data_IF_047426087479
#
_entry.id   IF_047426087479
#
_cell.length_a   1.000
_cell.length_b   1.000
_cell.length_c   1.000
_cell.angle_alpha   90.00
_cell.angle_beta   90.00
_cell.angle_gamma   90.00
#
_symmetry.space_group_name_H-M   'P 1'
#
loop_
_entity.id
_entity.type
_entity.pdbx_description
1 polymer ?
#
# COMPACT_ATOMS: atom_id res chain seq x y z
N UNK A 1 -8.87 -22.39 0.24
CA UNK A 1 -8.29 -22.37 1.97
C UNK A 1 -8.69 -22.20 3.08
N UNK A 2 -8.59 -23.10 3.60
CA UNK A 2 -9.51 -22.89 5.29
C UNK A 2 -8.67 -22.22 6.13
N UNK A 3 -8.88 -20.43 6.73
CA UNK A 3 -8.46 -19.31 7.34
C UNK A 3 -9.05 -20.39 8.85
N UNK A 4 -7.98 -20.25 9.68
CA UNK A 4 -8.94 -20.30 11.18
C UNK A 4 -7.49 -19.59 12.14
N UNK A 5 -8.46 -19.49 13.36
CA UNK A 5 -7.66 -18.38 14.43
C UNK A 5 -7.13 -17.67 13.99
N UNK A 6 -8.25 -16.84 13.61
CA UNK A 6 -7.41 -15.61 12.94
C UNK A 6 -7.55 -14.78 14.16
N UNK A 7 -6.75 -14.39 14.31
CA UNK A 7 -6.50 -12.91 15.17
C UNK A 7 -7.09 -11.49 14.48
N UNK A 8 -7.16 -10.45 15.52
CA UNK A 8 -7.90 -9.20 15.32
C UNK A 8 -6.82 -8.56 14.35
N UNK A 9 -7.02 -7.88 13.16
CA UNK A 9 -6.05 -7.01 12.84
C UNK A 9 -5.83 -5.66 13.88
N UNK A 10 -4.48 -5.70 13.41
CA UNK A 10 -3.57 -4.50 15.06
C UNK A 10 -3.04 -3.91 13.63
N UNK A 11 -3.20 -2.62 14.38
CA UNK A 11 -2.63 -1.30 13.99
C UNK A 11 -1.37 -0.90 14.37
N UNK A 12 -0.69 -1.43 13.76
CA UNK A 12 1.22 -0.94 14.76
C UNK A 12 1.51 0.13 14.32
N UNK A 13 1.53 0.80 13.49
CA UNK A 13 1.63 2.30 12.91
C UNK A 13 1.20 3.38 12.54
N UNK A 14 0.91 4.40 13.04
CA UNK A 14 0.37 5.12 12.37
C UNK A 14 0.76 6.54 12.83
N UNK A 15 1.03 7.32 11.85
CA UNK A 15 1.61 8.72 11.53
C UNK A 15 0.63 9.26 10.67
N UNK A 16 0.34 10.70 11.25
CA UNK A 16 0.15 11.75 10.50
C UNK A 16 0.90 13.25 10.46
N UNK A 17 1.50 13.29 9.90
CA UNK A 17 2.08 15.07 10.01
C UNK A 17 1.25 16.52 9.60
N UNK A 18 0.21 16.49 10.26
CA UNK A 18 -0.47 17.89 9.75
C UNK A 18 0.44 19.17 9.36
N UNK A 19 1.39 19.67 9.66
CA UNK A 19 2.38 20.46 9.32
C UNK A 19 2.97 20.43 8.17
N UNK A 20 3.12 19.09 7.12
CA UNK A 20 3.13 18.93 5.97
C UNK A 20 2.41 18.89 4.77
N UNK A 21 0.68 18.69 5.48
CA UNK A 21 -0.23 18.63 4.44
C UNK A 21 -0.59 20.32 3.49
N UNK A 22 -0.05 21.16 4.01
CA UNK A 22 0.20 22.15 2.93
C UNK A 22 1.25 22.14 1.62
N UNK A 23 2.20 21.53 2.05
CA UNK A 23 3.75 20.64 1.16
C UNK A 23 2.63 19.52 -0.01
N UNK A 24 2.09 18.80 0.64
CA UNK A 24 0.76 17.54 -0.36
C UNK A 24 0.34 18.16 -1.35
N UNK A 25 0.47 19.52 -1.77
CA UNK A 25 -0.57 20.13 -2.93
C UNK A 25 0.87 20.14 -3.99
N UNK A 26 2.03 20.33 -3.74
CA UNK A 26 2.98 20.33 -4.43
C UNK A 26 3.86 19.45 -4.56
N UNK A 27 3.47 18.18 -4.84
CA UNK A 27 4.81 16.83 -4.88
C UNK A 27 4.48 16.27 -3.93
N UNK A 28 3.91 15.03 -3.84
CA UNK A 28 4.26 14.09 -3.03
C UNK A 28 4.02 12.60 -3.63
N UNK A 29 4.53 11.55 -2.90
CA UNK A 29 4.91 10.05 -3.19
C UNK A 29 3.74 9.30 -2.83
N UNK A 30 2.83 8.26 -3.07
CA UNK A 30 2.33 7.54 -2.60
C UNK A 30 2.16 6.00 -2.82
N UNK A 31 2.10 4.86 -1.74
CA UNK A 31 2.24 3.65 -2.31
C UNK A 31 1.52 2.99 -0.88
N UNK A 32 0.96 1.62 -1.66
CA UNK A 32 0.32 1.16 -0.42
C UNK A 32 0.68 -0.44 -0.88
N UNK A 33 0.52 -1.58 0.32
CA UNK A 33 0.70 -2.88 -0.27
C UNK A 33 0.33 -4.12 0.59
N UNK A 34 -0.28 -5.22 0.56
CA UNK A 34 0.33 -6.21 1.08
C UNK A 34 1.60 -6.79 1.24
N UNK A 35 2.08 -7.02 2.58
CA UNK A 35 3.08 -7.90 2.76
C UNK A 35 2.92 -9.63 3.02
N UNK A 36 3.18 -10.72 3.30
CA UNK A 36 3.00 -11.85 3.19
C UNK A 36 4.34 -12.90 3.90
N UNK A 37 3.80 -13.24 5.06
CA UNK A 37 4.90 -13.58 5.78
C UNK A 37 4.40 -15.07 6.21
N UNK A 38 5.06 -15.90 5.73
CA UNK A 38 5.12 -17.05 6.22
C UNK A 38 5.71 -18.28 7.14
N UNK A 39 5.30 -19.17 8.20
CA UNK A 39 6.07 -19.83 9.10
C UNK A 39 5.17 -20.83 9.82
N UNK A 40 5.93 -22.00 10.43
CA UNK A 40 5.43 -23.06 10.75
C UNK A 40 6.08 -23.22 12.11
N UNK A 41 4.53 -22.51 12.83
CA UNK A 41 4.69 -22.52 14.52
C UNK A 41 3.31 -23.60 14.98
N UNK A 42 4.17 -24.70 16.19
CA UNK A 42 3.66 -25.80 16.53
C UNK A 42 3.07 -26.61 15.77
N UNK A 43 3.28 -26.89 14.52
CA UNK A 43 3.26 -27.75 13.50
C UNK A 43 1.94 -27.52 12.88
N UNK A 44 1.41 -25.90 12.79
CA UNK A 44 0.60 -25.32 11.93
C UNK A 44 0.91 -24.21 11.04
N UNK A 45 0.63 -24.00 9.91
CA UNK A 45 1.13 -23.26 8.80
C UNK A 45 0.58 -22.07 9.25
N UNK A 46 1.37 -21.08 9.60
CA UNK A 46 0.39 -19.73 9.90
C UNK A 46 1.06 -18.67 9.02
N UNK A 47 0.69 -17.76 8.70
CA UNK A 47 0.60 -16.63 7.75
C UNK A 47 0.05 -15.13 8.62
N UNK A 48 1.31 -14.34 8.61
CA UNK A 48 1.35 -12.73 8.84
C UNK A 48 1.11 -11.97 7.91
N UNK A 49 -0.23 -11.46 7.78
CA UNK A 49 -0.38 -10.50 6.52
C UNK A 49 -0.16 -8.86 7.24
N UNK A 50 0.84 -8.06 6.25
CA UNK A 50 0.60 -6.83 6.93
C UNK A 50 0.27 -5.75 5.39
N UNK A 51 -0.43 -4.82 6.08
CA UNK A 51 -1.10 -4.00 4.86
C UNK A 51 -0.05 -2.73 5.43
N UNK A 52 0.76 -2.00 4.48
CA UNK A 52 1.04 -0.80 4.88
C UNK A 52 0.39 0.09 3.73
N UNK A 53 0.52 1.57 4.07
CA UNK A 53 0.45 2.90 3.52
C UNK A 53 2.01 3.93 4.02
N UNK A 54 2.00 4.64 2.63
CA UNK A 54 3.22 5.69 3.25
C UNK A 54 2.59 6.36 1.72
N UNK A 55 2.69 7.57 2.31
CA UNK A 55 2.68 8.80 1.73
C UNK A 55 3.71 9.81 1.85
N UNK A 56 4.75 10.89 0.76
CA UNK A 56 6.14 11.61 1.57
C UNK A 56 5.32 12.73 0.89
N UNK A 57 6.09 13.70 1.19
CA UNK A 57 5.99 15.34 0.08
C UNK A 57 7.30 15.15 0.39
N UNK A 58 7.89 16.28 -0.83
CA UNK A 58 9.20 16.76 -0.99
C UNK A 58 10.09 15.48 -1.29
N UNK A 59 11.09 15.38 -2.14
CA UNK A 59 11.54 14.55 -2.89
C UNK A 59 11.69 14.91 -4.40
N UNK A 60 11.00 16.25 -4.72
CA UNK A 60 10.74 16.69 -6.03
C UNK A 60 11.52 18.05 -6.43
N UNK A 61 12.67 17.95 -6.57
CA UNK A 61 12.97 19.82 -6.87
C UNK A 61 12.38 20.08 -8.06
N UNK A 62 11.89 21.32 -8.24
CA UNK A 62 11.13 22.27 -9.40
C UNK A 62 12.23 22.31 -10.06
N UNK A 63 12.19 22.35 -11.60
CA UNK A 63 13.11 23.16 -12.13
C UNK A 63 12.58 23.85 -13.20
N UNK A 64 12.89 25.43 -13.47
CA UNK A 64 11.93 26.41 -13.81
C UNK A 64 12.47 26.35 -15.40
N UNK A 65 11.93 26.20 -16.51
CA UNK A 65 12.44 26.58 -18.13
C UNK A 65 11.68 27.66 -18.35
N UNK A 66 12.58 28.51 -18.60
CA UNK A 66 11.47 30.19 -19.22
C UNK A 66 11.45 29.80 -21.00
N UNK A 67 10.58 29.73 -21.64
CA UNK A 67 10.40 30.04 -23.09
C UNK A 67 10.10 31.54 -23.23
N UNK A 68 11.06 31.79 -23.64
CA UNK A 68 10.73 33.32 -24.38
C UNK A 68 9.94 33.03 -25.44
N UNK A 69 8.71 33.62 -25.57
CA UNK A 69 7.74 34.07 -26.53
C UNK A 69 8.47 34.69 -27.48
N UNK A 70 7.59 34.95 -28.62
CA UNK A 70 7.89 35.93 -30.09
C UNK A 70 7.50 37.75 -29.40
N UNK A 71 6.52 37.37 -28.33
CA UNK A 71 5.97 38.91 -27.75
C UNK A 71 6.78 39.08 -27.05
N UNK A 72 7.54 40.49 -26.93
CA UNK A 72 8.58 40.84 -26.35
C UNK A 72 8.04 41.14 -24.79
N UNK A 73 6.70 40.97 -24.55
CA UNK A 73 5.87 41.44 -23.11
C UNK A 73 5.35 39.78 -22.44
N UNK A 74 5.73 39.04 -23.09
CA UNK A 74 4.82 37.51 -23.13
C UNK A 74 6.18 36.04 -22.85
N UNK A 75 6.36 35.52 -21.47
CA UNK A 75 7.15 34.54 -20.76
C UNK A 75 6.16 33.43 -21.08
N UNK A 76 6.77 32.13 -20.91
CA UNK A 76 5.83 31.21 -20.83
C UNK A 76 6.66 30.43 -19.91
N UNK A 77 6.05 29.89 -18.43
CA UNK A 77 7.37 29.26 -17.75
C UNK A 77 6.74 27.69 -17.87
N UNK A 78 7.49 26.90 -17.94
CA UNK A 78 7.41 25.26 -17.92
C UNK A 78 8.21 24.79 -16.21
N UNK A 79 7.56 24.11 -15.60
CA UNK A 79 7.58 23.45 -14.07
C UNK A 79 8.05 22.49 -14.62
N UNK A 80 8.74 21.89 -14.60
CA UNK A 80 8.91 20.34 -14.36
C UNK A 80 9.89 19.59 -12.84
N UNK A 81 9.14 18.65 -12.35
CA UNK A 81 9.25 17.87 -10.97
C UNK A 81 10.43 17.31 -11.39
N UNK A 82 11.30 16.98 -10.64
CA UNK A 82 12.56 15.74 -10.82
C UNK A 82 12.50 15.41 -9.69
N UNK A 83 12.65 13.81 -9.88
CA UNK A 83 12.42 12.71 -8.72
C UNK A 83 13.86 13.03 -7.86
N UNK A 84 13.93 12.82 -6.44
CA UNK A 84 15.68 13.46 -6.01
C UNK A 84 15.64 11.79 -5.73
N UNK A 85 16.67 11.47 -6.06
CA UNK A 85 17.12 9.84 -5.82
C UNK A 85 17.33 9.05 -4.84
N UNK A 86 18.38 10.36 -3.26
CA UNK A 86 18.51 10.47 -2.01
C UNK A 86 17.63 10.63 -1.52
N UNK A 87 16.25 11.39 -1.56
CA UNK A 87 16.03 12.28 -0.78
C UNK A 87 14.29 11.46 -0.96
N UNK A 88 13.55 10.56 -0.06
CA UNK A 88 12.86 10.03 0.06
C UNK A 88 11.54 10.72 0.65
N UNK A 89 11.33 11.96 0.70
CA UNK A 89 10.63 12.94 1.42
C UNK A 89 10.40 13.18 2.51
N UNK A 90 9.70 13.82 3.34
CA UNK A 90 9.12 13.47 4.99
C UNK A 90 7.86 13.42 4.84
N UNK A 91 7.66 11.87 5.98
CA UNK A 91 6.35 11.06 5.62
C UNK A 91 4.96 12.31 6.28
N UNK A 92 4.26 12.29 5.01
CA UNK A 92 2.70 12.83 5.30
C UNK A 92 1.95 11.79 6.05
N UNK A 93 1.72 10.75 6.00
CA UNK A 93 0.74 10.06 6.48
C UNK A 93 2.00 8.22 6.54
N UNK A 94 1.75 7.67 7.47
CA UNK A 94 2.33 6.35 7.29
C UNK A 94 1.46 5.37 8.14
N UNK A 95 1.07 4.74 8.17
CA UNK A 95 0.11 3.70 8.29
C UNK A 95 0.61 2.02 8.11
N UNK A 96 0.68 1.30 9.50
CA UNK A 96 0.75 -0.42 9.19
C UNK A 96 0.25 -1.00 10.12
N UNK A 97 -0.86 -1.93 9.31
CA UNK A 97 -1.70 -2.82 10.47
C UNK A 97 -0.86 -4.42 10.20
N UNK A 98 -1.15 -5.02 10.86
CA UNK A 98 -0.89 -6.97 10.82
C UNK A 98 -2.36 -7.91 10.96
N UNK A 99 -2.10 -8.68 10.71
CA UNK A 99 -2.93 -9.69 11.25
C UNK A 99 -2.23 -11.35 11.23
N UNK A 100 -2.73 -12.28 11.65
CA UNK A 100 -2.00 -13.51 11.59
C UNK A 100 -3.31 -14.54 11.75
N UNK A 101 -3.03 -15.40 11.09
CA UNK A 101 -4.00 -16.53 11.37
C UNK A 101 -3.29 -18.12 10.83
N UNK A 102 -4.10 -18.83 11.32
CA UNK A 102 -3.43 -20.52 10.49
C UNK A 102 -4.38 -21.01 9.22
N UNK A 103 -3.87 -21.80 8.73
CA UNK A 103 -4.66 -21.72 7.59
C UNK A 103 -3.85 -23.85 6.87
N UNK A 104 -4.98 -24.04 6.32
CA UNK A 104 -5.08 -25.34 5.70
C UNK A 104 -5.09 -25.47 4.19
N UNK A 105 -4.18 -25.72 3.04
CA UNK A 105 -4.38 -25.46 1.76
C UNK A 105 -5.80 -26.40 0.89
N UNK A 106 -6.38 -25.73 0.14
CA UNK A 106 -7.38 -27.00 0.25
C UNK A 106 -7.77 -27.17 -2.20
N UNK A 107 -6.63 -26.82 -2.58
CA UNK A 107 -6.34 -26.68 -3.67
C UNK A 107 -6.50 -25.18 -4.45
N UNK A 108 -5.63 -25.23 -5.78
CA UNK A 108 -5.63 -23.42 -5.67
C UNK A 108 -6.33 -22.59 -6.15
N UNK A 109 -7.47 -23.12 -7.16
CA UNK A 109 -8.74 -22.41 -6.95
C UNK A 109 -9.64 -21.72 -5.60
N UNK A 110 -9.72 -23.03 -4.94
CA UNK A 110 -10.57 -22.28 -3.66
C UNK A 110 -9.51 -21.90 -3.14
N UNK A 111 -8.07 -21.72 -2.73
CA UNK A 111 -6.95 -21.39 -1.89
C UNK A 111 -7.25 -19.69 -2.82
N UNK A 112 -6.79 -19.31 -4.16
CA UNK A 112 -7.24 -18.29 -4.25
C UNK A 112 -8.37 -17.12 -4.43
N UNK A 113 -9.41 -18.11 -4.17
CA UNK A 113 -10.94 -17.58 -3.87
C UNK A 113 -10.54 -16.87 -2.06
N UNK A 114 -10.30 -17.91 -1.38
CA UNK A 114 -10.40 -17.47 0.07
C UNK A 114 -9.70 -16.69 0.74
N UNK A 115 -8.56 -16.77 -0.13
CA UNK A 115 -7.20 -15.43 0.32
C UNK A 115 -8.11 -14.11 -0.45
N UNK A 116 -8.54 -14.33 -1.66
CA UNK A 116 -9.35 -12.79 -2.59
C UNK A 116 -10.11 -12.30 -1.43
N UNK A 117 -11.36 -13.17 -1.39
CA UNK A 117 -12.19 -12.97 -0.35
C UNK A 117 -11.58 -12.24 1.46
N UNK A 118 -10.68 -12.75 1.85
CA UNK A 118 -10.28 -12.56 2.93
C UNK A 118 -9.52 -11.45 2.88
N UNK A 119 -8.34 -10.68 1.90
CA UNK A 119 -8.21 -9.83 1.58
C UNK A 119 -8.67 -8.54 1.11
N UNK A 120 -10.27 -8.57 0.52
CA UNK A 120 -10.84 -7.79 0.45
C UNK A 120 -11.84 -7.37 1.99
N UNK A 121 -11.61 -8.12 2.69
CA UNK A 121 -12.32 -8.06 4.65
C UNK A 121 -11.64 -7.01 5.30
N UNK A 122 -9.87 -6.91 4.42
CA UNK A 122 -8.96 -6.59 5.41
C UNK A 122 -8.68 -5.14 4.77
N UNK A 123 -8.74 -5.22 3.66
CA UNK A 123 -8.73 -3.93 2.79
C UNK A 123 -10.32 -3.20 3.39
N UNK A 124 -11.58 -3.53 3.39
CA UNK A 124 -12.16 -2.54 3.91
C UNK A 124 -12.04 -2.18 4.90
N UNK A 125 -11.70 -3.02 5.66
CA UNK A 125 -11.42 -2.57 7.50
C UNK A 125 -10.08 -1.42 7.29
N UNK A 126 -9.39 -1.24 6.33
CA UNK A 126 -8.28 0.05 6.55
C UNK A 126 -8.68 0.94 5.68
N UNK A 127 -9.60 0.96 4.43
CA UNK A 127 -10.71 2.27 4.01
C UNK A 127 -11.74 2.79 5.36
N UNK A 128 -11.93 1.82 6.11
CA UNK A 128 -12.75 2.46 7.28
C UNK A 128 -11.76 3.31 8.37
N UNK A 129 -10.61 3.00 8.54
CA UNK A 129 -9.88 3.50 9.16
C UNK A 129 -9.27 5.05 9.12
N UNK A 130 -8.83 4.72 7.24
CA UNK A 130 -8.84 6.41 6.85
C UNK A 130 -9.86 6.68 6.52
N UNK A 131 -10.75 6.07 6.56
CA UNK A 131 -12.18 7.51 6.18
C UNK A 131 -12.80 7.75 7.35
N UNK A 132 -12.22 7.49 8.79
CA UNK A 132 -12.37 8.02 9.73
C UNK A 132 -11.25 9.26 10.51
N UNK A 133 -9.84 8.24 10.13
CA UNK A 133 -8.90 9.24 10.45
C UNK A 133 -7.81 9.69 9.48
N UNK A 134 -8.27 9.54 8.33
CA UNK A 134 -7.47 9.46 7.13
C UNK A 134 -7.35 11.17 6.82
N UNK A 135 -6.20 10.92 6.29
CA UNK A 135 -6.60 12.59 4.95
C UNK A 135 -7.36 12.44 3.70
N UNK A 136 -8.59 12.79 2.94
CA UNK A 136 -9.70 12.91 1.98
C UNK A 136 -8.78 12.28 1.14
N UNK A 137 -7.36 12.84 0.61
CA UNK A 137 -7.04 12.87 -1.07
C UNK A 137 -6.29 11.27 -0.81
N UNK A 138 -5.89 10.95 0.84
CA UNK A 138 -5.54 9.10 0.56
C UNK A 138 -6.64 7.94 -0.37
N UNK A 139 -7.88 8.48 -0.01
CA UNK A 139 -8.99 7.47 -0.54
C UNK A 139 -8.97 7.29 -2.11
N UNK A 140 -8.72 8.65 -2.79
CA UNK A 140 -8.61 9.01 -3.95
C UNK A 140 -7.34 7.70 -4.71
N UNK A 141 -5.85 8.04 -4.18
CA UNK A 141 -5.24 7.80 -4.47
C UNK A 141 -4.88 6.01 -4.18
N UNK A 142 -5.48 5.71 -3.13
CA UNK A 142 -5.93 4.19 -2.72
C UNK A 142 -6.70 3.37 -3.98
N UNK A 143 -7.63 3.97 -4.36
CA UNK A 143 -8.94 3.73 -5.60
C UNK A 143 -7.92 3.73 -6.34
N UNK A 144 -6.83 4.22 -7.25
CA UNK A 144 -6.61 4.90 -8.26
C UNK A 144 -5.77 3.21 -8.33
N UNK A 145 -4.98 2.78 -6.63
CA UNK A 145 -3.59 1.92 -6.76
C UNK A 145 -4.52 0.78 -6.89
N UNK A 146 -6.11 0.62 -6.46
CA UNK A 146 -6.43 -0.70 -6.43
C UNK A 146 -7.47 -0.76 -7.85
N UNK A 147 -7.21 0.21 -8.42
CA UNK A 147 -7.50 -0.54 -10.09
C UNK A 147 -6.20 -1.08 -11.03
N UNK A 148 -5.13 -0.73 -10.45
CA UNK A 148 -3.99 -0.61 -10.68
C UNK A 148 -3.50 -2.49 -10.61
N UNK A 149 -3.99 -2.68 -9.04
CA UNK A 149 -3.14 -3.80 -8.20
C UNK A 149 -4.49 -4.70 -7.50
N UNK A 150 -4.74 -5.56 -8.29
CA UNK A 150 -5.67 -6.29 -7.87
C UNK A 150 -5.79 -7.12 -6.65
N UNK A 151 -6.74 -7.14 -6.17
CA UNK A 151 -6.64 -8.29 -4.29
C UNK A 151 -6.64 -10.06 -4.87
N UNK A 152 -6.46 -10.16 -6.45
CA UNK A 152 -6.17 -11.12 -6.60
C UNK A 152 -5.04 -11.54 -6.88
N UNK A 153 -4.49 -10.56 -7.58
CA UNK A 153 -3.02 -10.57 -7.65
C UNK A 153 -2.32 -10.39 -6.72
N UNK A 154 -2.63 -10.05 -5.12
CA UNK A 154 -2.58 -9.96 -4.09
C UNK A 154 -2.50 -11.77 -3.23
N UNK A 155 -3.63 -11.83 -3.24
CA UNK A 155 -3.90 -13.42 -3.07
C UNK A 155 -3.13 -14.24 -3.93
N UNK A 156 -2.61 -14.47 -5.51
CA UNK A 156 -1.65 -15.17 -6.21
C UNK A 156 0.09 -15.32 -4.93
N UNK A 157 -0.20 -13.94 -4.94
CA UNK A 157 1.71 -13.39 -4.03
C UNK A 157 1.74 -14.33 -3.03
N UNK A 158 0.70 -14.51 -2.50
CA UNK A 158 0.11 -14.87 -1.20
C UNK A 158 0.33 -16.50 -1.04
N UNK A 159 -0.13 -17.28 -2.30
CA UNK A 159 0.35 -18.80 -2.57
C UNK A 159 1.17 -18.55 -2.90
N UNK A 160 2.48 -18.22 -3.69
CA UNK A 160 4.03 -18.28 -4.23
C UNK A 160 4.42 -18.14 -2.97
N UNK A 161 4.24 -17.01 -2.40
CA UNK A 161 5.15 -17.15 -0.78
C UNK A 161 4.99 -18.15 -0.24
N UNK A 162 4.01 -18.95 -0.03
CA UNK A 162 3.62 -20.49 0.77
C UNK A 162 4.23 -21.67 -0.20
N UNK A 163 4.26 -21.62 -1.19
CA UNK A 163 5.21 -22.41 -2.34
C UNK A 163 6.77 -22.35 -2.29
N UNK A 164 6.93 -21.15 -2.16
CA UNK A 164 8.33 -20.90 -2.67
C UNK A 164 9.23 -21.20 -0.42
N UNK A 165 8.23 -21.24 0.36
CA UNK A 165 7.77 -21.95 1.55
C UNK A 165 8.06 -23.43 1.74
N UNK A 166 7.75 -24.03 0.98
CA UNK A 166 7.64 -25.52 0.99
C UNK A 166 6.37 -25.78 2.10
N UNK A 167 5.13 -24.60 2.21
CA UNK A 167 4.25 -24.91 2.65
C UNK A 167 3.24 -25.19 1.83
N UNK A 168 2.97 -25.27 0.75
CA UNK A 168 1.67 -25.39 -0.17
C UNK A 168 2.04 -26.89 -1.34
N UNK A 169 1.37 -27.40 -0.98
CA UNK A 169 0.79 -29.06 -1.28
C UNK A 169 -0.17 -29.24 -2.20
N UNK A 170 -0.24 -28.49 -3.28
CA UNK A 170 -0.98 -29.05 -4.46
C UNK A 170 -0.47 -28.52 -5.88
#
# INVERSE_FOLDING_TARGET
>A
MKIFNLQPITVTKYIFNEAHLAESHNGHSYSSGFEFKCSVVDSLKTMVISFDILSTVGGVEWEETIISSDDPNGWTVELHGVEVEEDAGDILVSYKSSCRFNLENQGLDADIKSMTDFLGEYYLHTQKFLNQYGFESLEAQEEEMRMNYTLRADALIAIENLRGANMYEF
#
